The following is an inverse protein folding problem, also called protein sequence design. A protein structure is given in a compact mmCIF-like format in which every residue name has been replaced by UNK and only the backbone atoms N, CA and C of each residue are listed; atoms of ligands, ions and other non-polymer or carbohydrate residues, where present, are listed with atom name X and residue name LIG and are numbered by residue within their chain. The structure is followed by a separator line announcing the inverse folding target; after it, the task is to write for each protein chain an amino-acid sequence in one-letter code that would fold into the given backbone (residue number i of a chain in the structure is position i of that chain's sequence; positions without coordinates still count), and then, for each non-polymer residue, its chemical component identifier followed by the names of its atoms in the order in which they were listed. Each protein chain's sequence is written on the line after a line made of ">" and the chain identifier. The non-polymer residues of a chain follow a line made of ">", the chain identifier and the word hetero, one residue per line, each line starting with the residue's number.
data_IF_822747603889
#
_entry.id   IF_822747603889
#
_cell.length_a   1.000
_cell.length_b   1.000
_cell.length_c   1.000
_cell.angle_alpha   90.00
_cell.angle_beta   90.00
_cell.angle_gamma   90.00
#
_symmetry.space_group_name_H-M   'P 1'
#
loop_
_entity.id
_entity.type
_entity.pdbx_description
1 polymer ?
#
# COMPACT_ATOMS: atom_id res chain seq x y z
N UNK A 1 6.77 22.27 6.58
CA UNK A 1 5.72 22.25 7.10
C UNK A 1 5.10 20.31 6.64
N UNK A 2 5.24 20.02 5.56
CA UNK A 2 4.93 18.89 4.69
C UNK A 2 5.41 17.88 5.60
N UNK A 3 7.08 17.58 5.83
CA UNK A 3 7.18 15.84 6.78
C UNK A 3 6.93 16.02 7.15
N UNK A 4 6.60 16.36 8.17
CA UNK A 4 6.18 16.10 9.83
C UNK A 4 4.68 15.31 9.90
N UNK A 5 3.37 15.78 8.51
CA UNK A 5 2.40 15.24 8.34
C UNK A 5 2.46 14.20 7.54
N UNK A 6 3.64 13.73 6.96
CA UNK A 6 3.57 12.49 6.40
C UNK A 6 4.18 11.33 7.27
N UNK A 7 5.07 11.88 8.01
CA UNK A 7 6.07 10.89 9.05
C UNK A 7 4.61 10.60 10.21
N UNK A 8 3.67 10.97 10.57
CA UNK A 8 2.80 10.96 11.59
C UNK A 8 1.70 10.25 10.72
N UNK A 9 1.23 9.91 9.51
CA UNK A 9 0.68 9.24 8.94
C UNK A 9 1.32 8.29 8.74
N UNK A 10 2.13 7.73 8.44
CA UNK A 10 2.86 6.22 8.11
C UNK A 10 3.23 5.89 9.79
N UNK A 11 3.18 6.61 10.85
CA UNK A 11 3.21 5.84 12.18
C UNK A 11 2.06 5.56 12.17
N UNK A 12 0.91 6.45 12.27
CA UNK A 12 -0.51 5.31 12.41
C UNK A 12 -0.89 4.45 11.29
N UNK A 13 0.00 4.30 10.06
CA UNK A 13 -0.29 3.18 9.19
C UNK A 13 0.37 2.13 9.71
N UNK A 14 1.77 1.91 10.36
CA UNK A 14 2.49 1.19 10.38
C UNK A 14 1.50 0.68 12.08
N UNK A 15 1.08 1.13 13.06
CA UNK A 15 0.02 1.13 14.09
C UNK A 15 -1.00 -0.34 13.17
N UNK A 16 -1.82 0.27 12.09
CA UNK A 16 -2.63 0.11 11.60
C UNK A 16 -2.67 -1.72 11.04
N UNK A 17 -0.79 -1.37 10.28
CA UNK A 17 -0.07 -2.77 10.22
C UNK A 17 -0.41 -3.79 11.10
N UNK A 18 0.65 -3.61 11.81
CA UNK A 18 0.75 -4.20 13.13
C UNK A 18 -0.40 -5.18 13.69
N UNK A 19 -1.14 -4.22 13.73
CA UNK A 19 -2.58 -4.58 15.16
C UNK A 19 -3.63 -5.33 13.23
N UNK A 20 -3.23 -4.99 12.19
CA UNK A 20 -4.02 -5.51 10.86
C UNK A 20 -5.56 -4.95 11.25
N UNK A 21 -5.44 -3.79 11.84
CA UNK A 21 -6.58 -3.18 12.09
C UNK A 21 -7.03 -1.92 10.62
N UNK A 22 -7.75 -2.91 9.58
CA UNK A 22 -8.33 -2.48 8.30
C UNK A 22 -9.03 -1.60 8.31
N UNK A 23 -10.54 -1.50 9.30
CA UNK A 23 -11.26 -0.12 9.72
C UNK A 23 -10.47 1.06 9.83
N UNK A 24 -10.05 1.09 10.49
CA UNK A 24 -8.84 2.17 10.59
C UNK A 24 -8.15 2.49 9.78
N UNK A 25 -7.07 2.06 9.43
CA UNK A 25 -6.17 1.87 8.11
C UNK A 25 -7.14 2.15 6.25
N UNK A 26 -8.47 2.22 6.76
CA UNK A 26 -9.50 2.52 5.48
C UNK A 26 -9.57 3.88 6.12
N UNK A 27 -9.82 4.44 6.99
CA UNK A 27 -10.04 6.14 7.60
C UNK A 27 -8.62 6.83 6.75
N UNK A 28 -7.34 6.00 7.81
CA UNK A 28 -5.94 7.03 7.29
C UNK A 28 -5.98 7.13 5.52
N UNK A 29 -6.59 6.00 4.96
CA UNK A 29 -6.35 6.06 3.78
C UNK A 29 -7.04 7.19 2.84
N UNK A 30 -8.37 7.42 3.10
CA UNK A 30 -9.59 8.02 3.19
C UNK A 30 -8.51 9.52 3.24
N UNK A 31 -8.16 9.58 4.39
CA UNK A 31 -7.17 10.94 4.87
C UNK A 31 -6.59 11.41 3.92
N UNK A 32 -5.52 10.42 3.18
CA UNK A 32 -4.34 10.13 2.16
C UNK A 32 -5.19 10.91 1.24
N UNK A 33 -6.19 10.67 0.72
CA UNK A 33 -6.56 11.45 -0.95
C UNK A 33 -7.28 12.04 -0.65
N UNK A 34 -7.80 12.54 0.40
CA UNK A 34 -8.62 14.07 1.05
C UNK A 34 -7.54 14.91 0.70
N UNK A 35 -6.18 14.52 1.30
CA UNK A 35 -4.99 16.08 1.63
C UNK A 35 -4.10 15.80 0.66
N UNK A 36 -4.47 14.99 -0.76
CA UNK A 36 -3.49 15.47 -1.79
C UNK A 36 -1.77 14.04 -1.43
N UNK A 37 -1.68 13.76 -0.65
CA UNK A 37 -1.06 13.01 -0.32
C UNK A 37 -0.80 11.37 -0.95
N UNK A 38 -1.86 11.01 -1.98
CA UNK A 38 -1.59 10.06 -2.67
C UNK A 38 -0.69 9.58 -3.64
N UNK A 39 -0.06 10.86 -4.01
CA UNK A 39 0.85 10.20 -4.86
C UNK A 39 2.56 10.33 -4.39
N UNK A 40 2.37 10.52 -3.11
CA UNK A 40 3.53 9.96 -2.35
C UNK A 40 3.79 8.44 -2.08
N UNK A 41 5.00 8.27 -2.69
CA UNK A 41 5.79 6.47 -3.41
C UNK A 41 5.43 5.80 -1.68
N UNK A 42 6.00 6.66 -0.76
CA UNK A 42 6.33 6.20 0.73
C UNK A 42 5.03 5.66 1.26
N UNK A 43 4.27 6.77 1.12
CA UNK A 43 2.63 6.58 2.05
C UNK A 43 1.98 5.30 0.94
N UNK A 44 2.09 5.83 0.20
CA UNK A 44 1.67 4.02 -1.06
C UNK A 44 1.71 2.92 -0.77
N UNK A 45 2.89 2.69 -0.80
CA UNK A 45 3.70 1.52 -0.11
C UNK A 45 3.39 1.17 1.09
N UNK A 46 3.09 1.55 1.80
CA UNK A 46 2.60 1.36 3.29
C UNK A 46 1.43 1.17 3.38
N UNK A 47 0.47 1.86 2.39
CA UNK A 47 -0.96 1.64 1.63
C UNK A 47 -0.72 -0.09 1.74
N UNK A 48 -0.07 -0.41 0.90
CA UNK A 48 -0.45 -1.40 0.11
C UNK A 48 0.29 -2.83 0.96
N UNK A 49 1.24 -2.03 1.71
CA UNK A 49 1.61 -3.23 3.18
C UNK A 49 0.39 -3.66 4.38
N UNK A 50 -0.31 -2.28 4.68
CA UNK A 50 -1.46 -2.51 5.33
C UNK A 50 -2.35 -3.36 4.85
N UNK A 51 -2.99 -3.22 3.48
CA UNK A 51 -3.99 -3.86 2.35
C UNK A 51 -3.50 -5.40 2.58
N UNK A 52 -2.24 -5.59 2.32
CA UNK A 52 -1.61 -7.17 2.20
C UNK A 52 -1.45 -7.42 3.75
N UNK A 53 -1.23 -7.13 4.44
CA UNK A 53 -1.50 -7.40 6.13
C UNK A 53 -2.73 -7.68 6.52
N UNK A 54 -3.64 -7.19 6.11
CA UNK A 54 -5.35 -7.22 6.90
C UNK A 54 -5.98 -8.52 5.91
N UNK A 55 -5.09 -8.95 4.75
CA UNK A 55 -5.90 -10.21 3.66
C UNK A 55 -6.48 -9.63 2.89
N UNK A 56 -6.22 -8.27 2.22
CA UNK A 56 -7.13 -7.97 1.30
C UNK A 56 -6.12 -7.12 -0.18
N UNK A 57 -5.69 -8.10 -0.95
CA UNK A 57 -4.78 -7.93 -2.06
C UNK A 57 -5.31 -7.00 -2.76
N UNK A 58 -7.02 -7.13 -3.16
CA UNK A 58 -7.45 -6.44 -3.86
C UNK A 58 -7.28 -4.87 -3.75
N UNK A 59 -7.58 -4.56 -2.26
CA UNK A 59 -7.37 -2.81 -2.01
C UNK A 59 -5.78 -2.69 -2.30
N UNK A 60 -4.70 -3.29 -2.19
CA UNK A 60 -3.22 -3.66 -1.90
C UNK A 60 -3.25 -2.86 -3.98
N UNK A 61 -3.95 -3.61 -4.98
CA UNK A 61 -3.87 -4.03 -6.26
C UNK A 61 -4.33 -2.64 -6.58
N UNK A 62 -5.91 -2.13 -5.90
CA UNK A 62 -6.13 -0.75 -6.71
C UNK A 62 -5.16 0.62 -6.42
N UNK A 63 -4.48 0.56 -4.86
CA UNK A 63 -3.66 1.25 -4.55
C UNK A 63 -2.64 1.50 -5.16
N UNK A 64 -1.52 0.30 -5.81
CA UNK A 64 -0.57 0.42 -6.61
C UNK A 64 -0.70 0.58 -7.83
N UNK A 65 -2.32 0.56 -8.65
CA UNK A 65 -2.28 0.72 -9.78
C UNK A 65 -2.76 2.23 -9.96
N UNK A 66 -3.14 2.49 -9.25
CA UNK A 66 -3.49 4.14 -9.02
C UNK A 66 -1.84 5.11 -8.65
N UNK A 67 -0.97 4.55 -8.36
CA UNK A 67 0.43 5.43 -8.22
C UNK A 67 0.60 5.87 -9.42
N UNK A 68 1.00 6.97 -9.24
CA UNK A 68 1.36 7.74 -10.68
C UNK A 68 3.31 6.94 -11.00
N UNK A 69 3.84 6.97 -9.93
CA UNK A 69 5.50 6.69 -10.21
C UNK A 69 5.22 5.30 -8.77
N UNK A 70 6.33 4.48 -9.60
CA UNK A 70 6.54 3.05 -8.59
C UNK A 70 7.76 2.89 -8.75
N UNK A 71 8.37 2.33 -7.77
CA UNK A 71 9.74 1.80 -7.49
C UNK A 71 10.15 0.48 -7.19
N UNK A 72 11.33 -0.45 -6.95
CA UNK A 72 11.59 -1.69 -6.64
C UNK A 72 10.47 -1.90 -5.52
N UNK A 73 10.55 -1.14 -4.48
CA UNK A 73 9.59 -1.41 -3.05
C UNK A 73 8.35 -1.97 -3.55
N UNK A 74 7.38 -1.15 -4.56
CA UNK A 74 6.09 -0.78 -4.66
C UNK A 74 6.08 -2.08 -4.96
N UNK A 75 6.53 -2.59 -6.54
CA UNK A 75 6.55 -3.85 -6.89
C UNK A 75 7.00 -4.94 -5.86
N UNK A 76 7.58 -4.96 -5.16
CA UNK A 76 8.12 -6.02 -3.77
C UNK A 76 6.96 -6.32 -3.26
N UNK A 77 6.08 -5.38 -2.86
CA UNK A 77 5.12 -5.50 -1.80
C UNK A 77 3.77 -5.73 -2.44
N UNK A 78 3.63 -5.60 -3.42
CA UNK A 78 2.58 -5.79 -4.63
C UNK A 78 2.72 -7.44 -4.28
N UNK A 79 3.76 -8.26 -4.92
CA UNK A 79 4.55 -9.46 -5.23
C UNK A 79 3.91 -9.82 -3.91
N UNK A 80 4.27 -9.82 -2.88
CA UNK A 80 4.31 -10.15 -1.66
C UNK A 80 2.92 -10.75 -1.10
N UNK A 81 2.31 -9.35 -1.25
CA UNK A 81 0.42 -9.69 -1.34
C UNK A 81 -0.07 -10.45 -1.70
N UNK A 82 0.62 -11.14 -2.86
CA UNK A 82 -0.33 -12.01 -3.86
C UNK A 82 -0.08 -12.87 -3.60
N UNK A 83 1.45 -13.63 -3.41
CA UNK A 83 2.19 -14.48 -2.95
C UNK A 83 1.95 -15.18 -1.80
N UNK A 84 1.27 -14.38 -0.50
CA UNK A 84 0.64 -14.40 0.47
C UNK A 84 -0.98 -14.75 0.52
N UNK A 85 -1.80 -14.46 -1.05
CA UNK A 85 -2.83 -14.69 -1.17
C UNK A 85 -3.13 -16.35 -2.02
N UNK A 86 -1.93 -16.77 -1.89
CA UNK A 86 -1.89 -17.41 -3.22
C UNK A 86 -2.35 -17.24 -3.99
N UNK A 87 -2.13 -16.01 -4.87
CA UNK A 87 -2.62 -15.85 -6.03
C UNK A 87 -1.17 -15.63 -7.16
N UNK A 88 -0.64 -17.02 -7.47
CA UNK A 88 0.55 -17.34 -8.20
C UNK A 88 0.83 -16.66 -9.56
N UNK A 89 -0.48 -16.99 -10.09
CA UNK A 89 -0.60 -16.68 -11.79
C UNK A 89 -0.87 -14.79 -11.88
N UNK A 90 -1.33 -14.44 -10.76
CA UNK A 90 -1.82 -12.72 -11.01
C UNK A 90 0.13 -12.14 -10.28
N UNK A 91 0.84 -12.77 -9.66
CA UNK A 91 1.94 -12.82 -8.96
C UNK A 91 3.18 -12.56 -10.03
N UNK A 92 2.97 -13.56 -10.91
CA UNK A 92 3.82 -14.19 -12.20
C UNK A 92 3.72 -12.97 -13.38
N UNK A 93 1.99 -12.95 -13.33
CA UNK A 93 2.03 -11.84 -14.60
C UNK A 93 2.88 -10.37 -13.94
N UNK A 94 2.73 -9.64 -12.75
CA UNK A 94 3.14 -8.57 -12.30
C UNK A 94 4.49 -8.37 -12.28
N UNK A 95 5.42 -9.95 -12.19
CA UNK A 95 6.97 -9.71 -12.15
C UNK A 95 7.16 -9.81 -13.85
N UNK A 96 6.50 -10.03 -14.36
CA UNK A 96 7.07 -9.90 -15.90
C UNK A 96 6.23 -8.55 -16.69
N UNK A 97 5.86 -7.66 -15.84
CA UNK A 97 5.95 -6.21 -15.94
C UNK A 97 6.56 -5.46 -15.08
N UNK A 98 7.28 -5.85 -14.55
CA UNK A 98 8.26 -5.23 -13.94
C UNK A 98 9.76 -4.52 -15.14
N UNK A 99 9.23 -3.13 -14.79
CA UNK A 99 10.31 -2.53 -16.25
C UNK A 99 11.81 -2.57 -15.87
#
# INVERSE_FOLDING_TARGET
>A
MWKKSGEQIANFLESCITHKSLRVGKLIHGHILRTGHASDIFLSNRLIDLYSKCHNPGSARHVFDEMPDRDVFSWNAMLSSLCAANKLVDAQAMFDEMP
#
